data_IF_990965954345
#
_entry.id   IF_990965954345
#
_cell.length_a   1.000
_cell.length_b   1.000
_cell.length_c   1.000
_cell.angle_alpha   90.00
_cell.angle_beta   90.00
_cell.angle_gamma   90.00
#
_symmetry.space_group_name_H-M   'P 1'
#
loop_
_entity.id
_entity.type
_entity.pdbx_description
1 polymer ?
#
# COMPACT_ATOMS: atom_id res chain seq x y z
N UNK A 1 75.40 -33.95 45.31
CA UNK A 1 73.98 -33.36 45.94
C UNK A 1 74.65 -34.06 47.11
N UNK A 2 74.70 -33.05 48.48
CA UNK A 2 74.71 -33.53 49.75
C UNK A 2 73.11 -34.29 50.30
N UNK A 3 72.78 -35.35 50.41
CA UNK A 3 71.81 -35.87 51.00
C UNK A 3 71.06 -35.21 52.35
N UNK A 4 72.36 -34.91 52.92
CA UNK A 4 71.79 -33.64 54.52
C UNK A 4 70.95 -32.63 53.64
N UNK A 5 71.43 -31.98 52.67
CA UNK A 5 71.09 -30.44 52.45
C UNK A 5 69.98 -30.66 51.77
N UNK A 6 69.49 -31.68 50.97
CA UNK A 6 68.06 -32.23 50.34
C UNK A 6 67.01 -32.67 51.31
N UNK A 7 67.55 -33.41 52.56
CA UNK A 7 66.67 -33.76 53.40
C UNK A 7 66.32 -32.49 54.45
N UNK A 8 67.12 -31.69 54.72
CA UNK A 8 67.03 -30.61 55.48
C UNK A 8 66.03 -29.49 54.52
N UNK A 9 65.82 -29.43 53.32
CA UNK A 9 64.92 -28.49 52.63
C UNK A 9 64.22 -29.26 52.65
N UNK A 10 63.21 -30.52 52.75
CA UNK A 10 62.41 -31.36 52.76
C UNK A 10 61.86 -31.10 54.39
N UNK A 11 62.53 -30.90 54.99
CA UNK A 11 62.14 -31.27 56.55
C UNK A 11 61.65 -29.55 56.40
N UNK A 12 62.06 -28.91 56.25
CA UNK A 12 61.89 -27.34 56.41
C UNK A 12 60.75 -27.09 55.87
N UNK A 13 60.75 -27.39 54.22
CA UNK A 13 59.34 -27.51 53.79
C UNK A 13 58.06 -27.91 54.24
N UNK A 14 57.95 -28.96 55.29
CA UNK A 14 56.95 -29.95 56.43
C UNK A 14 57.13 -28.89 56.85
N UNK A 15 57.46 -28.41 58.04
CA UNK A 15 57.97 -27.63 58.88
C UNK A 15 56.80 -26.32 59.23
N UNK A 16 56.06 -25.95 57.98
CA UNK A 16 55.52 -24.43 57.49
C UNK A 16 54.33 -24.73 57.50
N UNK A 17 54.01 -26.45 57.34
CA UNK A 17 52.45 -26.57 56.81
C UNK A 17 51.73 -26.51 58.86
N UNK A 18 50.97 -25.82 58.99
CA UNK A 18 50.33 -25.92 60.29
C UNK A 18 48.97 -26.12 60.27
N UNK A 19 48.78 -27.50 60.66
CA UNK A 19 47.26 -28.11 60.67
C UNK A 19 47.16 -28.99 62.25
N UNK A 20 45.82 -28.84 63.09
CA UNK A 20 45.68 -29.35 63.76
C UNK A 20 45.39 -30.49 63.91
N UNK A 21 45.70 -31.23 64.84
CA UNK A 21 46.28 -32.57 65.64
C UNK A 21 45.60 -33.75 65.05
N UNK A 22 44.20 -33.77 64.30
CA UNK A 22 43.72 -34.79 63.81
C UNK A 22 44.23 -35.72 62.59
N UNK A 23 44.76 -37.39 62.95
CA UNK A 23 45.16 -37.76 62.11
C UNK A 23 44.61 -38.30 60.99
N UNK A 24 44.90 -38.01 59.65
CA UNK A 24 43.81 -38.46 58.78
C UNK A 24 44.01 -39.65 57.83
N UNK A 25 43.29 -40.22 57.41
CA UNK A 25 43.66 -42.05 56.68
C UNK A 25 44.45 -41.36 55.57
N UNK A 26 44.82 -41.92 54.78
CA UNK A 26 46.00 -41.60 53.36
C UNK A 26 45.14 -41.57 52.33
N UNK A 27 44.13 -42.09 52.48
CA UNK A 27 43.14 -42.01 51.48
C UNK A 27 42.48 -40.76 51.15
N UNK A 28 41.92 -40.65 52.63
CA UNK A 28 41.47 -38.88 52.57
C UNK A 28 42.70 -38.13 52.49
N UNK A 29 44.02 -37.80 52.80
CA UNK A 29 44.62 -37.13 52.55
C UNK A 29 45.60 -36.47 51.10
N UNK A 30 45.20 -38.42 50.73
CA UNK A 30 45.40 -38.23 48.88
C UNK A 30 44.33 -37.36 47.71
N UNK A 31 42.77 -37.70 48.44
CA UNK A 31 41.93 -36.79 48.00
C UNK A 31 41.31 -35.71 48.75
N UNK A 32 42.22 -34.80 49.57
CA UNK A 32 42.29 -33.37 49.75
C UNK A 32 43.65 -32.93 49.28
N UNK A 33 44.55 -34.03 48.62
CA UNK A 33 45.79 -32.98 48.01
C UNK A 33 45.22 -32.77 46.73
N UNK A 34 44.54 -33.95 46.17
CA UNK A 34 44.39 -33.73 44.68
C UNK A 34 43.12 -32.85 44.29
N UNK A 35 42.21 -31.87 45.15
CA UNK A 35 41.44 -30.62 45.43
C UNK A 35 42.42 -29.77 45.19
N UNK A 36 43.56 -29.40 45.24
CA UNK A 36 44.37 -28.32 45.24
C UNK A 36 45.23 -27.69 43.71
N UNK A 37 45.02 -26.44 43.09
CA UNK A 37 45.73 -26.10 42.42
C UNK A 37 47.60 -26.22 42.52
N UNK A 38 47.70 -26.44 41.19
CA UNK A 38 49.24 -26.76 41.01
C UNK A 38 49.55 -25.07 39.55
N UNK A 39 50.19 -23.98 40.30
CA UNK A 39 50.91 -22.59 39.25
C UNK A 39 51.92 -22.22 39.87
N UNK A 40 52.87 -22.39 38.73
CA UNK A 40 54.62 -22.11 38.85
C UNK A 40 54.74 -23.25 40.00
N UNK A 41 54.87 -24.38 40.07
CA UNK A 41 55.17 -25.37 41.19
C UNK A 41 55.15 -24.81 42.60
N UNK A 42 54.18 -24.00 43.28
CA UNK A 42 53.69 -23.88 44.41
C UNK A 42 52.45 -23.78 44.50
N UNK A 43 51.81 -24.92 45.30
CA UNK A 43 50.64 -25.11 46.01
C UNK A 43 50.01 -23.54 46.65
N UNK A 44 49.32 -23.42 46.14
CA UNK A 44 48.66 -22.50 46.88
C UNK A 44 46.88 -22.19 46.74
N UNK A 45 46.47 -22.59 47.57
CA UNK A 45 44.68 -23.04 48.24
C UNK A 45 43.69 -24.07 47.34
N UNK A 46 42.53 -24.25 48.09
CA UNK A 46 41.83 -25.11 47.41
C UNK A 46 40.85 -24.24 46.61
N UNK A 47 40.82 -25.47 45.28
CA UNK A 47 39.92 -24.49 44.06
C UNK A 47 38.46 -25.14 44.40
N UNK A 48 37.86 -24.09 43.96
CA UNK A 48 36.16 -24.39 43.99
C UNK A 48 36.12 -25.24 42.41
N UNK A 49 36.08 -26.17 42.64
CA UNK A 49 36.06 -26.54 40.59
C UNK A 49 34.47 -26.99 40.78
N UNK A 50 33.83 -26.60 39.78
CA UNK A 50 32.51 -26.55 39.14
C UNK A 50 32.72 -27.52 38.03
N UNK A 51 31.93 -28.92 38.16
CA UNK A 51 31.82 -29.96 37.03
C UNK A 51 31.40 -29.15 36.11
N UNK A 52 31.51 -29.66 34.88
CA UNK A 52 30.71 -29.45 33.45
C UNK A 52 29.35 -29.41 33.42
N UNK A 53 28.37 -28.79 33.26
CA UNK A 53 27.52 -28.45 33.14
C UNK A 53 26.15 -28.04 32.16
N UNK A 54 25.27 -28.60 31.75
CA UNK A 54 24.09 -28.28 30.11
C UNK A 54 22.78 -27.20 31.01
N UNK A 55 23.20 -25.78 30.84
CA UNK A 55 21.85 -24.81 31.38
C UNK A 55 20.98 -24.59 30.13
N UNK A 56 19.83 -24.67 31.22
CA UNK A 56 18.97 -24.32 30.14
C UNK A 56 18.50 -22.58 30.51
N UNK A 57 18.34 -21.79 29.30
CA UNK A 57 17.35 -20.54 29.62
C UNK A 57 16.15 -20.89 30.14
N UNK A 58 15.86 -19.51 30.95
CA UNK A 58 14.66 -19.53 31.73
C UNK A 58 14.20 -18.10 31.96
N UNK A 59 12.99 -17.66 32.38
CA UNK A 59 12.96 -16.12 32.70
C UNK A 59 13.17 -15.52 33.74
N UNK A 60 14.67 -16.53 34.51
CA UNK A 60 15.25 -15.96 35.61
C UNK A 60 16.87 -15.89 35.75
N UNK A 61 17.31 -14.71 35.98
CA UNK A 61 19.04 -15.50 35.69
C UNK A 61 19.40 -16.87 36.76
N UNK A 62 20.33 -17.55 35.79
CA UNK A 62 20.74 -18.19 36.13
C UNK A 62 22.16 -17.90 36.47
N UNK A 63 22.81 -17.39 37.87
CA UNK A 63 24.08 -17.43 38.59
C UNK A 63 25.11 -18.53 38.43
N UNK A 64 25.96 -17.97 37.47
CA UNK A 64 27.71 -18.92 37.90
C UNK A 64 28.46 -17.68 39.00
N UNK A 65 28.61 -18.46 40.04
CA UNK A 65 29.06 -17.59 40.68
C UNK A 65 30.91 -17.93 40.81
N UNK A 66 31.46 -16.32 40.75
CA UNK A 66 33.01 -15.74 40.54
C UNK A 66 33.82 -17.26 41.47
N UNK A 67 35.19 -17.43 41.29
CA UNK A 67 36.13 -18.15 42.04
C UNK A 67 35.88 -19.67 41.80
N UNK A 68 35.31 -19.86 40.36
CA UNK A 68 35.16 -21.10 40.40
C UNK A 68 36.13 -21.60 39.32
N UNK A 69 37.12 -22.53 39.03
CA UNK A 69 37.63 -23.19 38.03
C UNK A 69 36.09 -24.09 37.41
N UNK A 70 36.06 -24.20 36.01
CA UNK A 70 35.29 -25.32 35.42
C UNK A 70 36.16 -26.47 35.11
N UNK A 71 36.10 -27.64 35.45
CA UNK A 71 36.64 -28.81 35.30
C UNK A 71 35.29 -29.73 33.36
N UNK A 72 35.43 -29.22 32.39
CA UNK A 72 34.72 -30.01 31.20
C UNK A 72 33.39 -28.41 30.76
N UNK A 73 33.02 -28.82 29.61
CA UNK A 73 32.49 -27.54 29.42
C UNK A 73 30.86 -27.25 29.98
N UNK A 74 30.57 -25.89 30.14
CA UNK A 74 29.42 -25.61 30.40
C UNK A 74 28.59 -25.18 29.07
N UNK A 75 27.80 -25.96 28.77
CA UNK A 75 26.62 -25.65 27.69
C UNK A 75 25.55 -24.97 27.93
N UNK A 76 25.79 -23.99 27.18
CA UNK A 76 24.18 -23.07 27.29
C UNK A 76 23.37 -23.62 26.29
N UNK A 77 22.38 -24.14 26.47
CA UNK A 77 21.56 -24.50 25.24
C UNK A 77 20.61 -23.23 24.73
N UNK A 78 19.88 -23.72 23.68
CA UNK A 78 19.45 -22.48 22.61
C UNK A 78 17.95 -23.03 23.59
N UNK A 79 17.07 -22.09 23.70
CA UNK A 79 15.59 -21.99 24.02
C UNK A 79 15.15 -22.84 23.19
N UNK A 80 14.03 -23.76 23.19
CA UNK A 80 13.54 -24.27 22.80
C UNK A 80 11.92 -23.40 22.10
N UNK A 81 11.73 -22.37 23.02
CA UNK A 81 10.85 -21.92 22.57
C UNK A 81 10.71 -20.37 21.77
N UNK A 82 12.40 -19.90 21.55
CA UNK A 82 12.69 -19.62 20.35
C UNK A 82 12.48 -19.64 18.97
N UNK A 83 11.24 -20.28 18.72
CA UNK A 83 10.51 -20.72 17.27
C UNK A 83 10.39 -19.02 16.77
N UNK A 84 10.70 -18.89 15.38
CA UNK A 84 10.11 -17.68 14.73
C UNK A 84 8.37 -17.27 15.00
N UNK A 85 7.70 -18.56 14.98
CA UNK A 85 6.23 -18.27 15.31
C UNK A 85 6.01 -17.35 16.73
N UNK A 86 6.32 -17.15 17.45
CA UNK A 86 6.49 -16.46 18.93
C UNK A 86 7.13 -15.04 18.75
N UNK A 87 7.64 -15.14 18.07
CA UNK A 87 8.57 -13.83 17.53
C UNK A 87 7.72 -12.43 16.87
N UNK A 88 7.44 -11.19 17.31
CA UNK A 88 6.46 -10.76 15.95
C UNK A 88 7.44 -10.40 14.68
N UNK A 89 6.73 -10.67 13.91
CA UNK A 89 7.34 -9.86 12.56
C UNK A 89 7.54 -8.57 12.25
N UNK A 90 8.35 -8.20 11.88
CA UNK A 90 8.73 -6.75 11.36
C UNK A 90 9.92 -6.83 10.91
N UNK A 91 10.13 -5.30 9.94
CA UNK A 91 11.30 -4.72 9.18
C UNK A 91 12.49 -4.38 9.53
N UNK A 92 12.73 -4.12 11.51
CA UNK A 92 13.77 -3.78 12.32
C UNK A 92 14.75 -4.84 12.66
N UNK A 93 15.93 -4.72 12.70
CA UNK A 93 16.59 -5.35 13.71
C UNK A 93 16.26 -5.88 15.22
N UNK A 94 15.06 -4.61 15.77
CA UNK A 94 14.51 -5.56 16.93
C UNK A 94 13.47 -6.96 17.22
N UNK A 95 13.08 -7.12 15.36
CA UNK A 95 12.56 -8.61 15.22
C UNK A 95 13.36 -9.91 15.14
N UNK A 96 14.77 -9.55 15.93
CA UNK A 96 15.45 -11.00 15.96
C UNK A 96 15.79 -10.91 16.93
N UNK A 97 15.45 -12.02 17.38
CA UNK A 97 16.16 -12.42 18.56
C UNK A 97 17.05 -13.47 18.75
N UNK A 98 18.54 -13.20 19.26
CA UNK A 98 19.43 -14.36 18.51
C UNK A 98 19.67 -14.68 17.21
N UNK A 99 19.09 -14.14 16.37
CA UNK A 99 19.71 -14.21 14.67
C UNK A 99 18.47 -15.23 14.59
N UNK A 100 17.16 -15.61 14.90
CA UNK A 100 16.03 -15.87 14.77
C UNK A 100 15.32 -14.82 14.27
N UNK A 101 14.47 -14.89 13.04
CA UNK A 101 13.91 -14.05 12.52
C UNK A 101 12.37 -14.01 12.98
N UNK A 102 11.22 -13.34 13.50
CA UNK A 102 9.83 -13.51 13.77
C UNK A 102 8.94 -13.66 12.77
N UNK A 103 8.08 -14.17 12.85
CA UNK A 103 7.31 -14.47 12.08
C UNK A 103 5.66 -14.82 12.46
N UNK A 104 5.51 -14.50 14.08
CA UNK A 104 4.19 -14.39 14.34
C UNK A 104 3.85 -12.74 13.59
N UNK A 105 2.65 -13.00 13.14
CA UNK A 105 1.44 -11.86 12.73
C UNK A 105 1.02 -11.38 13.73
N UNK A 106 0.82 -9.85 14.72
CA UNK A 106 0.14 -9.49 15.89
C UNK A 106 -1.20 -10.11 15.00
N UNK A 107 -1.96 -10.52 16.23
CA UNK A 107 -3.34 -10.99 16.36
C UNK A 107 -4.25 -9.61 16.39
N UNK A 108 -4.16 -9.06 15.27
CA UNK A 108 -5.06 -7.78 15.03
C UNK A 108 -6.21 -8.43 14.90
N UNK A 109 -7.23 -8.29 16.22
CA UNK A 109 -8.77 -8.62 16.16
C UNK A 109 -9.20 -8.25 15.20
N UNK A 110 -9.66 -9.05 14.09
CA UNK A 110 -9.92 -8.96 12.81
C UNK A 110 -11.76 -8.39 12.83
N UNK A 111 -11.92 -7.29 12.91
CA UNK A 111 -13.42 -7.21 12.94
C UNK A 111 -14.07 -7.42 12.32
N UNK A 112 -14.52 -8.90 13.12
CA UNK A 112 -16.12 -9.55 11.80
C UNK A 112 -16.96 -8.43 11.43
N UNK A 113 -17.46 -7.06 11.71
CA UNK A 113 -17.99 -6.91 11.13
C UNK A 113 -17.80 -6.53 9.57
N UNK A 114 -18.79 -6.26 8.59
CA UNK A 114 -18.52 -6.56 7.41
C UNK A 114 -18.01 -4.55 7.28
N UNK A 115 -16.89 -4.90 6.93
CA UNK A 115 -16.21 -3.23 6.55
C UNK A 115 -17.41 -2.50 4.91
N UNK A 116 -17.79 -1.54 5.28
CA UNK A 116 -18.74 -0.87 4.65
C UNK A 116 -17.69 -0.45 3.35
N UNK A 117 -18.75 -0.93 2.79
CA UNK A 117 -17.89 -0.30 0.69
C UNK A 117 -18.09 1.53 1.16
N UNK A 118 -17.13 2.10 0.64
CA UNK A 118 -17.29 3.64 0.86
C UNK A 118 -18.12 4.28 -0.46
N UNK A 119 -18.78 3.32 -0.98
CA UNK A 119 -19.73 3.38 -2.59
C UNK A 119 -18.66 4.82 -3.41
N UNK A 120 -19.27 5.85 -3.81
CA UNK A 120 -18.64 7.13 -4.81
C UNK A 120 -17.42 7.34 -4.15
N UNK A 121 -16.67 7.59 -2.94
CA UNK A 121 -15.53 8.11 -2.83
C UNK A 121 -15.17 6.71 -3.18
N UNK A 122 -14.82 5.26 -2.95
CA UNK A 122 -13.99 4.52 -3.64
C UNK A 122 -14.03 4.48 -4.89
N UNK A 123 -15.19 4.76 -5.69
CA UNK A 123 -14.91 4.63 -6.94
C UNK A 123 -14.05 6.39 -7.45
N UNK A 124 -13.89 7.44 -6.77
CA UNK A 124 -13.19 8.31 -7.14
C UNK A 124 -11.45 7.97 -6.96
N UNK A 125 -11.38 7.46 -6.58
CA UNK A 125 -10.09 6.62 -6.02
C UNK A 125 -10.14 5.64 -7.14
N UNK A 126 -10.59 4.60 -7.72
CA UNK A 126 -10.66 4.11 -8.50
C UNK A 126 -10.19 5.05 -9.67
N UNK A 127 -10.76 6.21 -10.50
CA UNK A 127 -10.22 7.12 -11.48
C UNK A 127 -9.34 7.89 -11.48
N UNK A 128 -8.89 7.89 -10.24
CA UNK A 128 -7.25 8.63 -10.13
C UNK A 128 -6.40 7.29 -10.80
N UNK A 129 -6.86 6.29 -10.18
CA UNK A 129 -5.51 5.36 -10.38
C UNK A 129 -5.96 4.74 -12.00
N UNK A 130 -7.08 4.90 -12.75
CA UNK A 130 -7.44 4.59 -13.89
C UNK A 130 -6.31 5.73 -14.91
N UNK A 131 -6.64 7.27 -14.15
CA UNK A 131 -5.73 8.24 -14.79
C UNK A 131 -4.54 7.67 -15.35
N UNK A 132 -3.68 6.89 -14.94
CA UNK A 132 -1.98 6.70 -14.99
C UNK A 132 -2.43 5.59 -16.17
N UNK A 133 -3.66 4.84 -16.44
CA UNK A 133 -3.55 3.73 -17.38
C UNK A 133 -4.09 4.84 -18.48
N UNK A 134 -5.03 5.72 -18.53
CA UNK A 134 -5.10 6.37 -19.19
C UNK A 134 -4.14 7.24 -20.28
N UNK A 135 -3.20 8.01 -19.13
CA UNK A 135 -2.14 8.36 -19.79
C UNK A 135 -1.57 7.50 -20.30
N UNK A 136 -0.87 6.76 -20.28
CA UNK A 136 0.11 5.85 -21.01
C UNK A 136 -0.68 5.55 -21.96
N UNK A 137 -1.97 4.82 -22.69
CA UNK A 137 -2.77 4.30 -23.29
C UNK A 137 -2.54 5.68 -24.94
N UNK A 138 -2.66 6.29 -23.76
CA UNK A 138 -2.96 7.74 -24.96
C UNK A 138 -1.72 8.24 -25.48
N UNK A 139 -0.18 7.76 -24.90
CA UNK A 139 0.78 7.82 -24.99
C UNK A 139 1.41 8.88 -24.31
N UNK A 140 0.60 10.00 -23.35
CA UNK A 140 0.59 11.52 -23.12
C UNK A 140 2.12 11.37 -22.33
N UNK A 141 2.77 9.93 -22.00
CA UNK A 141 3.88 9.58 -20.81
C UNK A 141 4.64 8.36 -20.87
N UNK A 142 5.87 8.39 -21.39
CA UNK A 142 6.74 7.05 -21.34
C UNK A 142 7.48 6.84 -20.24
N UNK A 143 6.41 5.72 -19.10
CA UNK A 143 6.73 4.85 -17.87
C UNK A 143 7.63 3.79 -18.24
N UNK A 144 8.67 3.60 -16.93
CA UNK A 144 9.42 2.85 -17.18
C UNK A 144 9.29 1.88 -15.54
N UNK A 145 8.86 0.66 -15.37
CA UNK A 145 9.01 -0.35 -14.33
C UNK A 145 10.68 -0.08 -13.82
N UNK A 146 10.45 0.53 -12.04
CA UNK A 146 11.21 0.81 -11.43
C UNK A 146 11.57 -0.14 -10.23
N UNK A 147 11.25 -0.65 -9.47
CA UNK A 147 11.48 -1.94 -8.85
C UNK A 147 11.80 -1.50 -7.92
N UNK A 148 11.44 -0.08 -7.04
CA UNK A 148 11.70 0.28 -6.01
C UNK A 148 12.85 1.57 -5.87
N UNK A 149 13.04 1.70 -7.24
CA UNK A 149 13.90 3.09 -7.50
C UNK A 149 12.95 4.41 -7.92
N UNK A 150 11.88 4.57 -7.37
CA UNK A 150 11.05 5.58 -7.63
C UNK A 150 11.00 7.03 -7.38
N UNK A 151 10.01 7.68 -7.39
CA UNK A 151 9.94 9.21 -7.14
C UNK A 151 10.21 9.21 -5.65
N UNK A 152 9.98 8.27 -4.88
CA UNK A 152 10.30 8.17 -3.22
C UNK A 152 11.95 8.44 -2.88
N UNK A 153 12.61 7.47 -3.89
CA UNK A 153 14.25 7.44 -3.91
C UNK A 153 14.75 8.71 -4.42
N UNK A 154 13.86 9.62 -4.98
CA UNK A 154 13.92 10.47 -5.23
C UNK A 154 14.33 10.71 -7.05
N UNK A 155 14.10 9.78 -7.88
CA UNK A 155 14.48 8.90 -9.09
C UNK A 155 13.21 9.67 -9.87
N UNK A 156 13.04 10.63 -10.90
CA UNK A 156 12.03 10.89 -11.93
C UNK A 156 11.76 10.11 -13.42
N UNK A 157 13.21 10.39 -13.30
CA UNK A 157 13.55 9.71 -15.15
C UNK A 157 14.64 8.85 -15.05
N UNK A 158 14.69 7.94 -16.08
CA UNK A 158 15.58 7.00 -16.20
C UNK A 158 16.99 7.70 -17.39
N UNK A 159 17.76 7.19 -17.74
CA UNK A 159 18.89 7.64 -19.08
C UNK A 159 18.32 7.62 -20.19
N UNK A 160 17.19 7.36 -20.33
CA UNK A 160 16.67 7.47 -21.99
C UNK A 160 15.28 7.87 -21.54
N UNK A 161 15.13 9.00 -20.58
CA UNK A 161 13.86 10.26 -20.40
C UNK A 161 12.70 9.26 -20.06
N UNK A 162 12.37 7.92 -20.19
CA UNK A 162 11.39 7.46 -19.54
C UNK A 162 10.77 7.89 -17.87
N UNK A 163 9.49 7.94 -17.79
CA UNK A 163 9.63 8.17 -16.34
C UNK A 163 9.52 7.00 -15.51
N UNK A 164 10.07 7.01 -13.78
CA UNK A 164 9.91 5.78 -13.35
C UNK A 164 8.90 5.52 -12.69
N UNK A 165 8.21 4.77 -12.66
CA UNK A 165 7.43 4.41 -11.46
C UNK A 165 7.02 2.87 -11.34
N UNK A 166 7.17 2.69 -9.70
CA UNK A 166 6.85 1.62 -9.20
C UNK A 166 4.84 1.37 -8.56
N UNK A 167 4.72 0.20 -8.24
CA UNK A 167 3.44 -0.43 -7.60
C UNK A 167 3.38 0.38 -7.08
N UNK A 168 4.52 1.10 -5.57
CA UNK A 168 4.04 1.96 -4.50
C UNK A 168 3.99 3.19 -4.72
N UNK A 169 4.48 3.71 -5.71
CA UNK A 169 4.24 5.11 -6.01
C UNK A 169 2.97 5.61 -6.44
N UNK A 170 2.38 4.33 -7.39
CA UNK A 170 1.32 4.36 -8.21
C UNK A 170 0.12 4.11 -7.28
N UNK A 171 0.20 3.79 -6.18
CA UNK A 171 -1.05 2.95 -4.87
C UNK A 171 -0.40 4.83 -3.94
N UNK A 172 0.36 5.03 -3.81
CA UNK A 172 0.18 5.94 -3.03
C UNK A 172 0.54 7.32 -3.89
N UNK A 173 0.20 7.87 -5.09
CA UNK A 173 -0.09 8.42 -5.63
C UNK A 173 -1.80 8.85 -5.63
N UNK A 174 -2.20 7.50 -5.94
CA UNK A 174 -3.74 7.18 -5.89
C UNK A 174 -4.47 7.67 -4.57
N UNK A 175 -3.99 6.98 -3.12
CA UNK A 175 -4.40 6.97 -1.80
C UNK A 175 -3.85 8.57 -2.09
N UNK A 176 -2.94 9.21 -2.23
CA UNK A 176 -2.80 10.67 -1.98
C UNK A 176 -3.78 11.57 -2.89
N UNK A 177 -4.83 11.18 -3.62
CA UNK A 177 -5.39 11.88 -4.82
C UNK A 177 -4.73 12.74 -5.89
N UNK A 178 -4.08 12.41 -6.34
CA UNK A 178 -2.51 12.73 -7.41
C UNK A 178 -3.42 11.77 -8.54
N UNK A 179 -4.72 12.44 -9.27
CA UNK A 179 -4.29 12.00 -10.94
C UNK A 179 -3.16 12.64 -11.36
N UNK A 180 -3.08 11.66 -12.42
CA UNK A 180 -1.53 11.72 -13.92
C UNK A 180 -1.73 13.23 -14.09
N UNK A 181 -2.65 13.78 -14.26
CA UNK A 181 -2.28 15.33 -14.95
C UNK A 181 -2.04 16.40 -13.65
N UNK A 182 -2.16 16.32 -12.70
CA UNK A 182 -1.46 16.81 -11.19
C UNK A 182 -0.17 15.50 -10.73
N UNK A 183 0.24 14.66 -11.30
CA UNK A 183 1.42 13.92 -10.82
C UNK A 183 2.46 14.77 -11.01
N UNK A 184 3.69 14.50 -10.56
CA UNK A 184 5.19 14.97 -11.41
C UNK A 184 5.22 13.98 -12.38
N UNK A 185 4.73 13.44 -13.02
CA UNK A 185 5.26 12.47 -14.68
C UNK A 185 4.66 13.58 -15.80
N UNK A 186 3.65 14.50 -15.31
CA UNK A 186 3.31 15.41 -16.21
C UNK A 186 4.15 16.20 -16.50
N UNK A 187 3.93 16.38 -17.91
CA UNK A 187 4.85 16.90 -19.00
C UNK A 187 6.15 16.97 -18.73
N UNK A 188 6.52 15.43 -18.70
CA UNK A 188 8.30 15.62 -18.10
C UNK A 188 8.96 15.18 -19.16
N UNK A 189 9.64 15.96 -19.49
CA UNK A 189 11.02 15.57 -20.79
C UNK A 189 12.47 15.38 -20.36
N UNK A 190 13.43 14.54 -20.64
CA UNK A 190 14.33 15.04 -20.21
C UNK A 190 15.33 13.63 -19.52
N UNK A 191 16.62 13.14 -19.07
CA UNK A 191 17.07 12.32 -18.51
C UNK A 191 17.76 12.58 -17.25
N UNK A 192 17.82 11.31 -16.44
CA UNK A 192 18.11 11.35 -15.18
C UNK A 192 17.36 12.35 -14.44
N UNK A 193 16.12 12.83 -14.29
CA UNK A 193 15.68 14.19 -13.92
C UNK A 193 15.71 13.30 -12.68
N UNK A 194 15.36 14.06 -11.44
CA UNK A 194 15.48 13.70 -9.64
C UNK A 194 14.53 14.62 -9.26
N UNK A 195 13.59 14.45 -7.81
CA UNK A 195 12.73 14.99 -7.61
C UNK A 195 13.08 15.14 -5.92
N UNK A 196 12.29 15.99 -5.40
CA UNK A 196 12.81 15.57 -4.01
C UNK A 196 11.09 15.25 -3.49
N UNK A 197 10.91 14.47 -3.17
CA UNK A 197 9.99 13.36 -2.17
C UNK A 197 8.48 14.07 -1.49
N UNK A 198 9.28 15.09 -0.66
CA UNK A 198 8.74 16.09 -0.05
C UNK A 198 7.61 16.80 -0.75
N UNK A 199 7.68 17.38 -2.26
CA UNK A 199 7.04 17.71 -2.92
C UNK A 199 5.85 16.86 -3.40
N UNK A 200 5.49 16.05 -2.87
CA UNK A 200 4.36 15.00 -3.42
C UNK A 200 3.55 15.36 -2.12
N UNK A 201 2.34 15.90 -2.28
CA UNK A 201 1.57 15.99 -1.48
C UNK A 201 0.11 15.81 -2.07
N UNK A 202 -0.59 15.64 -1.03
CA UNK A 202 -2.13 15.82 -1.19
C UNK A 202 -2.94 16.62 -1.86
N UNK A 203 -4.23 16.53 -3.06
CA UNK A 203 -4.81 17.05 -3.25
C UNK A 203 -6.16 17.44 -2.59
N UNK A 204 -6.48 18.66 -2.25
CA UNK A 204 -7.82 19.04 -1.53
C UNK A 204 -7.58 18.60 -0.08
N UNK A 205 -7.73 20.12 0.51
CA UNK A 205 -7.25 20.25 2.20
C UNK A 205 -8.40 20.02 2.80
N UNK A 206 -8.88 19.32 2.71
CA UNK A 206 -10.15 18.76 3.77
C UNK A 206 -10.65 17.21 3.27
N UNK A 207 -9.78 16.41 3.90
CA UNK A 207 -10.60 15.09 4.16
C UNK A 207 -10.09 13.82 5.01
N UNK A 208 -9.79 14.27 6.58
CA UNK A 208 -10.32 13.42 7.07
C UNK A 208 -10.57 12.15 7.15
N UNK A 209 -9.96 11.00 6.46
CA UNK A 209 -10.24 9.61 6.14
C UNK A 209 -8.94 8.68 6.81
N UNK A 210 -9.32 7.66 7.54
CA UNK A 210 -7.94 7.20 8.02
C UNK A 210 -6.29 7.35 6.96
N UNK A 211 -6.53 7.63 5.62
CA UNK A 211 -6.02 8.44 5.34
C UNK A 211 -4.93 9.30 5.40
N UNK A 212 -5.59 10.65 6.39
CA UNK A 212 -4.80 11.19 7.34
C UNK A 212 -3.47 11.13 7.92
N UNK A 213 -4.12 9.92 8.37
CA UNK A 213 -2.74 9.20 9.01
C UNK A 213 -1.64 9.13 7.99
N UNK A 214 -2.13 7.93 7.15
CA UNK A 214 -1.13 7.91 6.00
C UNK A 214 -0.22 8.93 5.03
N UNK A 215 -1.05 10.14 5.09
CA UNK A 215 -0.76 11.08 4.58
C UNK A 215 0.72 11.97 5.48
N UNK A 216 1.37 11.84 6.93
CA UNK A 216 2.20 12.29 7.88
C UNK A 216 2.83 10.80 7.53
N UNK A 217 2.56 9.91 7.47
CA UNK A 217 3.47 8.60 7.03
C UNK A 217 4.00 8.23 5.66
N UNK A 218 3.34 8.84 4.60
CA UNK A 218 4.34 8.89 3.60
C UNK A 218 5.48 9.79 3.22
N UNK A 219 4.61 11.48 3.79
CA UNK A 219 5.38 12.34 3.56
C UNK A 219 6.63 12.67 4.50
N UNK A 220 6.87 11.24 5.43
CA UNK A 220 7.68 11.28 7.02
C UNK A 220 8.83 10.08 5.87
N UNK A 221 8.46 9.10 4.97
CA UNK A 221 8.59 8.16 4.70
C UNK A 221 8.83 7.04 5.06
N UNK A 222 7.85 6.59 5.93
CA UNK A 222 7.28 5.87 7.17
C UNK A 222 6.68 4.56 6.29
N UNK A 223 5.92 4.95 5.16
CA UNK A 223 5.34 3.74 4.45
C UNK A 223 5.75 4.13 3.09
N UNK A 224 6.71 3.52 2.39
CA UNK A 224 7.31 3.43 1.23
C UNK A 224 6.84 2.48 0.36
N UNK A 225 6.90 1.44 0.57
CA UNK A 225 6.98 -0.13 -0.61
C UNK A 225 5.39 -1.02 0.06
N UNK A 226 4.90 -1.36 -1.40
CA UNK A 226 3.36 -2.08 -0.80
C UNK A 226 3.93 -2.59 0.31
N UNK A 227 4.86 -3.35 0.69
CA UNK A 227 4.33 -4.32 1.99
C UNK A 227 4.04 -3.89 2.95
N UNK A 228 4.39 -2.09 3.16
CA UNK A 228 4.32 -1.29 4.08
C UNK A 228 2.89 -0.77 4.12
N UNK A 229 1.90 -0.52 3.23
CA UNK A 229 1.07 -0.60 2.94
C UNK A 229 0.56 -1.60 3.38
N UNK A 230 0.27 -2.96 2.69
CA UNK A 230 -0.03 -4.21 3.06
C UNK A 230 0.04 -4.28 5.10
N UNK A 231 0.95 -4.57 5.44
CA UNK A 231 1.47 -4.39 6.93
C UNK A 231 0.17 -3.36 7.71
N UNK A 232 0.46 -1.95 7.16
CA UNK A 232 -0.62 -1.45 7.54
C UNK A 232 -2.14 -1.68 7.70
N UNK A 233 -2.93 -2.12 6.75
CA UNK A 233 -4.01 -2.42 6.26
C UNK A 233 -4.01 -3.72 6.96
N UNK A 234 -3.49 -4.40 6.81
CA UNK A 234 -3.37 -6.02 7.89
C UNK A 234 -3.52 -5.43 9.27
N UNK A 235 -3.02 -4.65 9.80
CA UNK A 235 -3.01 -4.09 11.47
C UNK A 235 -4.14 -3.47 11.91
N UNK A 236 -4.57 -2.49 10.39
CA UNK A 236 -5.59 -2.54 10.66
C UNK A 236 -7.27 -3.10 10.87
N UNK A 237 -7.21 -4.35 10.61
CA UNK A 237 -8.31 -5.00 10.45
C UNK A 237 -9.05 -4.53 9.41
N UNK A 238 -8.95 -4.27 8.17
CA UNK A 238 -9.03 -4.09 6.86
C UNK A 238 -9.29 -5.12 5.81
N UNK A 239 -9.05 -6.27 6.58
CA UNK A 239 -8.90 -7.60 5.25
C UNK A 239 -10.17 -7.81 5.18
N UNK A 240 -10.68 -8.28 3.76
CA UNK A 240 -12.03 -8.69 3.19
C UNK A 240 -11.48 -10.10 2.43
N UNK A 241 -12.66 -10.65 2.44
CA UNK A 241 -13.00 -12.17 1.86
C UNK A 241 -12.67 -11.44 -0.13
N UNK A 242 -12.22 -12.60 -0.70
CA UNK A 242 -12.17 -12.18 -1.93
C UNK A 242 -13.42 -11.98 -3.19
N UNK A 243 -14.66 -13.23 -1.84
CA UNK A 243 -15.89 -12.87 -2.65
C UNK A 243 -16.37 -11.68 -2.57
N UNK A 244 -16.14 -10.94 -1.25
CA UNK A 244 -16.81 -9.48 -1.53
C UNK A 244 -16.15 -8.39 -1.60
N UNK A 245 -15.16 -8.81 -2.82
CA UNK A 245 -14.59 -7.58 -3.71
C UNK A 245 -14.95 -6.28 -4.18
N UNK A 246 -15.03 -5.50 -3.92
CA UNK A 246 -15.59 -4.04 -4.94
C UNK A 246 -14.43 -3.18 -5.40
N UNK A 247 -15.10 -2.12 -6.22
CA UNK A 247 -14.04 -1.26 -6.94
C UNK A 247 -12.86 -0.35 -5.71
N UNK A 248 -12.29 -0.42 -6.17
CA UNK A 248 -11.48 0.84 -5.32
C UNK A 248 -10.81 -0.19 -3.96
N UNK A 249 -10.93 -1.51 -3.71
CA UNK A 249 -10.07 -2.64 -2.67
C UNK A 249 -8.90 -2.40 -3.20
N UNK A 250 -8.21 -2.74 -2.55
CA UNK A 250 -7.02 -3.04 -2.65
C UNK A 250 -6.37 -4.38 -3.01
N UNK A 251 -5.50 -5.03 -3.50
CA UNK A 251 -4.70 -6.11 -3.78
C UNK A 251 -3.23 -6.10 -3.65
N UNK A 252 -3.21 -7.37 -3.26
CA UNK A 252 -1.61 -7.44 -2.21
C UNK A 252 -1.04 -8.42 -2.62
N UNK A 253 0.02 -8.55 -3.50
CA UNK A 253 0.52 -10.00 -4.30
C UNK A 253 2.00 -10.49 -3.77
N UNK A 254 2.33 -11.54 -3.69
CA UNK A 254 3.73 -11.95 -3.41
C UNK A 254 4.34 -12.54 -4.48
N UNK A 255 5.42 -12.38 -5.23
CA UNK A 255 5.84 -12.82 -6.37
C UNK A 255 6.75 -14.10 -5.84
N UNK A 256 6.66 -15.18 -7.07
CA UNK A 256 7.50 -16.82 -7.01
C UNK A 256 7.99 -16.82 -8.15
N UNK A 257 9.49 -17.37 -7.74
CA UNK A 257 9.98 -17.78 -9.20
C UNK A 257 9.31 -19.39 -9.37
N UNK A 258 9.83 -20.12 -10.39
CA UNK A 258 9.27 -21.22 -11.12
C UNK A 258 9.39 -22.31 -10.01
N UNK A 259 10.15 -22.53 -9.37
CA UNK A 259 10.71 -23.04 -8.32
C UNK A 259 9.73 -23.00 -6.79
N UNK A 260 9.40 -21.97 -7.01
CA UNK A 260 8.14 -21.50 -6.25
C UNK A 260 8.49 -20.83 -4.49
N UNK A 261 9.63 -20.00 -4.57
CA UNK A 261 10.24 -19.59 -3.92
C UNK A 261 10.28 -18.21 -3.92
N UNK A 262 10.09 -17.44 -3.23
CA UNK A 262 9.28 -15.85 -3.30
C UNK A 262 10.61 -15.19 -3.72
N UNK A 263 10.31 -13.98 -4.41
CA UNK A 263 11.44 -13.35 -5.27
C UNK A 263 12.00 -12.27 -4.04
N UNK A 264 10.94 -11.93 -2.88
CA UNK A 264 11.33 -11.26 -1.56
C UNK A 264 10.82 -11.39 -0.69
N UNK A 265 11.68 -12.72 0.12
CA UNK A 265 11.52 -13.46 0.98
C UNK A 265 11.52 -12.37 2.27
N UNK A 266 11.95 -11.26 2.54
CA UNK A 266 12.06 -10.13 3.47
C UNK A 266 11.08 -9.14 3.72
N UNK A 267 9.76 -9.04 3.33
CA UNK A 267 8.88 -7.89 3.44
C UNK A 267 7.83 -8.67 3.92
N UNK A 268 6.89 -7.94 4.76
CA UNK A 268 5.69 -8.17 5.43
C UNK A 268 4.39 -9.27 4.76
N UNK A 269 4.84 -10.04 4.30
CA UNK A 269 4.34 -11.37 3.78
C UNK A 269 4.56 -11.94 2.48
N UNK A 270 6.34 -11.84 2.44
CA UNK A 270 6.51 -11.77 1.26
C UNK A 270 5.82 -10.77 -0.12
N UNK A 271 5.30 -9.48 0.29
CA UNK A 271 4.01 -9.03 -0.73
C UNK A 271 5.32 -8.00 -1.70
N UNK A 272 5.46 -8.27 -2.85
CA UNK A 272 6.34 -7.35 -4.15
C UNK A 272 5.44 -6.49 -4.73
N UNK A 273 4.22 -6.26 -4.63
CA UNK A 273 3.18 -5.84 -5.63
C UNK A 273 1.92 -5.51 -4.97
N UNK A 274 1.38 -4.60 -5.20
CA UNK A 274 0.03 -3.82 -4.77
C UNK A 274 -0.73 -3.25 -5.85
N UNK A 275 -1.91 -3.78 -6.47
CA UNK A 275 -3.18 -2.94 -6.85
C UNK A 275 -4.17 -2.67 -6.67
N UNK A 276 -5.44 -1.86 -7.11
CA UNK A 276 -6.79 -1.54 -7.10
C UNK A 276 -7.44 -2.07 -7.73
N UNK A 277 -8.38 -2.51 -7.46
CA UNK A 277 -9.97 -3.26 -7.83
C UNK A 277 -10.47 -2.61 -8.83
N UNK A 278 -10.29 -2.72 -10.09
CA UNK A 278 -10.84 -1.63 -11.19
C UNK A 278 -12.60 -1.53 -11.33
N UNK A 279 -12.82 -0.75 -11.92
CA UNK A 279 -14.43 -0.48 -11.94
C UNK A 279 -15.27 -2.11 -11.87
N UNK A 280 -16.58 -1.59 -11.59
CA UNK A 280 -17.52 -3.01 -11.71
C UNK A 280 -18.10 -3.36 -12.97
N UNK A 281 -18.04 -2.26 -14.13
CA UNK A 281 -17.86 -3.36 -15.28
C UNK A 281 -17.06 -4.13 -15.22
N UNK A 282 -15.95 -4.59 -14.91
CA UNK A 282 -14.92 -5.28 -14.91
C UNK A 282 -14.98 -6.34 -13.76
N UNK A 283 -15.79 -6.94 -13.67
CA UNK A 283 -16.23 -7.72 -12.16
C UNK A 283 -17.43 -8.60 -13.09
N UNK A 284 -17.29 -10.09 -11.97
CA UNK A 284 -18.52 -10.84 -12.58
C UNK A 284 -18.67 -11.52 -11.89
N UNK A 285 -20.03 -11.96 -11.62
CA UNK A 285 -20.68 -12.28 -9.44
C UNK A 285 -21.49 -13.62 -10.30
N UNK A 286 -21.22 -14.52 -9.37
CA UNK A 286 -22.14 -15.96 -9.78
C UNK A 286 -23.77 -15.68 -9.24
N UNK A 287 -24.81 -16.78 -9.32
CA UNK A 287 -25.64 -16.82 -8.88
C UNK A 287 -26.05 -16.34 -7.41
N UNK A 288 -25.17 -16.50 -6.91
CA UNK A 288 -25.16 -16.22 -5.28
C UNK A 288 -24.33 -14.98 -4.51
N UNK A 289 -24.25 -14.17 -5.81
CA UNK A 289 -23.81 -12.86 -5.75
C UNK A 289 -22.25 -12.94 -5.60
N UNK A 290 -21.35 -13.93 -5.29
CA UNK A 290 -20.27 -13.66 -5.18
C UNK A 290 -19.47 -13.44 -6.34
N UNK A 291 -18.26 -12.41 -5.95
CA UNK A 291 -17.42 -12.42 -7.03
C UNK A 291 -16.22 -13.22 -7.68
N UNK A 292 -16.22 -13.94 -8.83
CA UNK A 292 -15.97 -14.40 -9.28
C UNK A 292 -14.76 -14.10 -9.97
N UNK A 293 -14.70 -13.17 -11.00
CA UNK A 293 -13.96 -12.76 -11.74
C UNK A 293 -13.56 -10.94 -11.53
N UNK A 294 -12.43 -10.23 -11.60
CA UNK A 294 -12.65 -8.85 -11.44
C UNK A 294 -11.35 -8.42 -12.19
N UNK A 295 -11.40 -7.35 -12.64
CA UNK A 295 -9.93 -6.86 -13.01
C UNK A 295 -9.39 -5.73 -12.22
N UNK A 296 -8.11 -5.39 -12.04
CA UNK A 296 -7.31 -4.78 -11.40
C UNK A 296 -6.22 -3.90 -11.69
N UNK A 297 -6.33 -2.62 -11.56
CA UNK A 297 -5.28 -1.70 -11.84
C UNK A 297 -3.90 -1.96 -11.18
N UNK A 298 -2.69 -2.07 -11.66
CA UNK A 298 -1.69 -2.11 -10.85
C UNK A 298 -0.19 -1.83 -11.54
N UNK A 299 1.22 -1.45 -11.29
CA UNK A 299 1.96 -1.34 -12.22
C UNK A 299 3.21 -2.84 -11.73
N UNK A 300 3.28 -3.04 -13.32
CA UNK A 300 4.45 -4.16 -13.26
C UNK A 300 5.54 -4.05 -14.38
N UNK A 301 6.25 -5.14 -14.19
CA UNK A 301 7.40 -5.21 -15.13
C UNK A 301 7.21 -5.55 -16.86
N UNK A 302 6.00 -6.31 -16.79
CA UNK A 302 5.05 -7.09 -17.69
C UNK A 302 4.55 -5.26 -18.58
N UNK A 303 5.09 -5.55 -20.06
CA UNK A 303 5.27 -4.23 -20.70
C UNK A 303 5.99 -2.92 -19.90
N UNK A 304 6.64 -3.05 -19.26
CA UNK A 304 7.00 -1.98 -18.16
C UNK A 304 6.40 -0.90 -17.42
N UNK A 305 5.12 -0.96 -17.16
CA UNK A 305 4.07 0.18 -17.21
C UNK A 305 3.00 -0.20 -16.40
N UNK A 306 2.09 0.90 -15.80
CA UNK A 306 0.84 0.57 -15.42
C UNK A 306 -0.20 -0.08 -16.53
N UNK A 307 -1.01 -1.12 -16.33
CA UNK A 307 -1.69 -1.90 -16.85
C UNK A 307 -2.78 -2.64 -15.85
N UNK A 308 -4.06 -2.92 -16.86
CA UNK A 308 -5.22 -3.32 -16.08
C UNK A 308 -4.81 -4.84 -16.02
N UNK A 309 -4.90 -5.55 -15.11
CA UNK A 309 -4.50 -7.17 -15.08
C UNK A 309 -6.03 -7.73 -14.60
N UNK A 310 -6.02 -9.04 -15.35
CA UNK A 310 -7.56 -9.78 -14.83
C UNK A 310 -7.12 -11.01 -13.70
N UNK A 311 -7.93 -11.08 -13.11
CA UNK A 311 -7.85 -11.58 -11.83
C UNK A 311 -7.47 -13.13 -11.57
N UNK A 312 -7.84 -13.81 -12.61
CA UNK A 312 -7.83 -15.18 -13.20
C UNK A 312 -6.58 -15.60 -13.78
N UNK A 313 -5.24 -14.66 -13.84
CA UNK A 313 -4.19 -14.81 -14.23
C UNK A 313 -3.15 -14.78 -13.31
N UNK A 314 -3.97 -14.50 -11.89
CA UNK A 314 -3.02 -14.15 -11.13
C UNK A 314 -3.23 -15.56 -9.78
N UNK A 315 -2.38 -15.91 -9.49
CA UNK A 315 -2.52 -16.75 -8.26
C UNK A 315 -1.73 -16.37 -6.84
N UNK A 316 -1.13 -15.62 -6.95
CA UNK A 316 0.05 -15.00 -6.72
C UNK A 316 -0.39 -13.68 -5.29
N UNK A 317 -1.78 -13.70 -5.48
CA UNK A 317 -2.64 -12.68 -4.50
C UNK A 317 -2.77 -13.18 -3.03
N UNK A 318 -2.03 -12.66 -2.20
CA UNK A 318 -2.01 -13.22 -0.58
C UNK A 318 -3.18 -12.66 0.12
N UNK A 319 -3.83 -11.65 -0.25
CA UNK A 319 -4.82 -10.92 0.63
C UNK A 319 -5.48 -9.59 0.04
N UNK A 320 -7.06 -9.13 -0.07
CA UNK A 320 -7.17 -8.27 0.03
C UNK A 320 -7.44 -7.49 0.79
N UNK A 321 -7.47 -5.75 0.72
CA UNK A 321 -7.92 -4.82 1.77
C UNK A 321 -8.66 -3.93 1.17
N UNK A 322 -9.75 -3.52 2.31
CA UNK A 322 -11.08 -2.42 2.16
C UNK A 322 -10.44 -0.90 2.74
N UNK A 323 -9.79 -0.08 1.89
CA UNK A 323 -9.09 1.15 2.31
C UNK A 323 -10.30 2.01 2.78
N UNK A 324 -10.68 2.54 4.09
CA UNK A 324 -11.75 3.39 4.09
C UNK A 324 -11.95 4.67 3.26
N UNK A 325 -12.42 5.46 2.15
CA UNK A 325 -12.79 6.61 1.54
C UNK A 325 -13.75 7.36 1.93
N UNK A 326 -14.32 6.87 2.77
CA UNK A 326 -15.12 8.15 3.93
C UNK A 326 -14.37 9.15 4.36
N UNK A 327 -14.46 10.46 4.22
CA UNK A 327 -14.34 11.79 4.96
C UNK A 327 -14.89 11.76 6.32
N UNK A 328 -14.26 11.79 7.34
CA UNK A 328 -14.51 12.10 8.84
C UNK A 328 -15.12 13.37 8.91
N UNK A 329 -15.72 14.57 8.52
CA UNK A 329 -16.34 15.33 8.61
C UNK A 329 -16.79 15.47 7.16
N UNK A 330 -18.57 15.57 7.22
CA UNK A 330 -19.09 15.46 6.31
C UNK A 330 -19.20 16.98 5.23
N UNK A 331 -18.46 17.05 4.66
CA UNK A 331 -18.64 18.40 3.36
C UNK A 331 -20.13 18.29 3.24
N UNK A 332 -20.74 19.47 3.68
CA UNK A 332 -22.11 19.96 2.89
C UNK A 332 -22.19 19.49 1.59
N UNK A 333 -22.65 18.66 0.79
CA UNK A 333 -22.95 18.50 -0.48
C UNK A 333 -23.45 19.93 -1.21
N UNK A 334 -24.14 20.25 -0.23
CA UNK A 334 -24.90 22.11 -0.50
C UNK A 334 -23.78 22.88 -0.57
N UNK A 335 -22.51 22.84 -1.54
CA UNK A 335 -21.64 23.94 -2.03
C UNK A 335 -21.71 23.83 -3.38
N UNK A 336 -22.12 25.40 -3.52
CA UNK A 336 -21.56 25.93 -5.29
C UNK A 336 -20.29 25.60 -6.03
N UNK A 337 -19.05 25.19 -4.94
CA UNK A 337 -18.34 25.25 -5.59
C UNK A 337 -17.44 24.17 -5.78
N UNK A 338 -18.46 22.73 -4.92
CA UNK A 338 -18.04 21.49 -5.48
C UNK A 338 -18.73 20.97 -6.62
N UNK A 339 -18.00 20.68 -7.53
CA UNK A 339 -18.15 19.99 -8.65
C UNK A 339 -18.98 18.13 -8.56
N UNK A 340 -19.49 18.01 -8.83
CA UNK A 340 -20.00 16.92 -8.62
C UNK A 340 -20.05 15.86 -9.94
N UNK A 341 -19.14 16.33 -10.77
CA UNK A 341 -18.47 15.78 -11.99
C UNK A 341 -16.99 15.76 -12.12
N UNK A 342 -16.81 14.21 -11.89
CA UNK A 342 -15.87 13.77 -11.86
C UNK A 342 -14.48 14.14 -12.82
N UNK A 343 -13.67 15.45 -13.03
CA UNK A 343 -12.95 15.90 -14.05
C UNK A 343 -11.81 14.52 -14.46
N UNK A 344 -11.76 13.51 -14.15
CA UNK A 344 -10.97 12.42 -14.61
C UNK A 344 -11.70 11.36 -15.58
N UNK A 345 -12.22 11.24 -15.59
CA UNK A 345 -13.31 10.62 -16.72
C UNK A 345 -14.03 11.43 -17.64
N UNK A 346 -13.63 11.11 -19.31
CA UNK A 346 -14.52 11.43 -20.23
C UNK A 346 -14.70 10.77 -21.58
N UNK A 347 -15.27 10.32 -22.19
CA UNK A 347 -15.06 9.50 -23.69
C UNK A 347 -13.96 9.95 -24.44
N UNK A 348 -12.86 9.22 -24.16
CA UNK A 348 -11.56 9.01 -24.50
C UNK A 348 -10.54 9.92 -23.67
N UNK A 349 -10.80 10.48 -22.63
CA UNK A 349 -9.87 11.36 -21.90
C UNK A 349 -9.55 12.75 -22.47
N UNK A 350 -8.02 13.81 -21.56
CA UNK A 350 -7.31 14.77 -21.91
C UNK A 350 -7.02 14.39 -24.11
N UNK A 351 -7.01 15.54 -24.29
CA UNK A 351 -6.80 16.17 -25.67
C UNK A 351 -8.03 15.89 -26.64
N UNK A 352 -7.65 15.37 -27.71
CA UNK A 352 -8.33 15.46 -28.88
C UNK A 352 -9.00 14.37 -29.29
N UNK A 353 -10.36 13.99 -28.72
CA UNK A 353 -11.16 12.64 -29.07
C UNK A 353 -12.48 12.89 -30.25
N UNK A 354 -11.93 11.99 -31.53
CA UNK A 354 -12.91 12.17 -32.81
C UNK A 354 -14.23 11.30 -32.25
N UNK A 355 -14.93 11.57 -32.80
CA UNK A 355 -16.41 10.54 -32.48
C UNK A 355 -17.15 11.30 -33.79
N UNK A 356 -17.48 10.05 -34.63
CA UNK A 356 -18.62 10.44 -35.88
C UNK A 356 -18.28 11.81 -36.65
N UNK A 357 -16.86 12.09 -37.06
CA UNK A 357 -16.15 13.09 -37.39
C UNK A 357 -16.10 14.24 -36.91
N UNK A 358 -16.97 14.61 -35.68
CA UNK A 358 -16.29 15.55 -34.84
C UNK A 358 -15.55 15.97 -33.73
N UNK A 359 -14.73 16.33 -33.35
CA UNK A 359 -13.49 16.42 -32.84
C UNK A 359 -13.92 17.12 -31.46
N UNK A 360 -13.43 16.95 -30.02
CA UNK A 360 -13.69 17.05 -28.72
C UNK A 360 -12.38 16.76 -28.23
N UNK A 361 -12.02 18.49 -28.00
CA UNK A 361 -10.42 18.57 -26.99
C UNK A 361 -11.03 18.81 -26.19
N UNK A 362 -10.26 18.29 -25.39
CA UNK A 362 -11.16 17.84 -23.33
C UNK A 362 -9.41 18.77 -22.69
N UNK A 363 -9.66 19.65 -21.83
CA UNK A 363 -8.66 20.52 -21.13
C UNK A 363 -8.27 19.76 -20.14
N UNK A 364 -7.30 19.79 -19.07
CA UNK A 364 -6.75 19.37 -17.78
C UNK A 364 -7.57 20.10 -16.94
N UNK A 365 -8.61 21.10 -17.24
CA UNK A 365 -9.24 21.84 -16.44
C UNK A 365 -11.05 21.19 -16.34
N UNK A 366 -11.02 20.37 -17.10
CA UNK A 366 -12.08 19.91 -17.86
C UNK A 366 -13.26 20.50 -18.47
N UNK A 367 -12.77 21.76 -19.02
CA UNK A 367 -13.22 22.16 -20.38
C UNK A 367 -13.22 21.61 -21.44
N UNK A 368 -13.96 21.56 -22.64
CA UNK A 368 -14.47 20.36 -23.95
C UNK A 368 -14.32 21.87 -24.45
N UNK A 369 -13.24 21.63 -25.82
CA UNK A 369 -13.81 22.42 -27.49
C UNK A 369 -13.70 21.80 -27.86
N UNK A 370 -14.88 21.87 -28.85
CA UNK A 370 -15.24 21.20 -29.87
C UNK A 370 -15.35 21.69 -31.42
N UNK A 371 -15.11 20.94 -32.57
CA UNK A 371 -15.19 21.12 -34.07
C UNK A 371 -15.53 20.01 -34.60
N UNK A 372 -16.46 20.87 -36.01
CA UNK A 372 -17.22 20.00 -36.80
C UNK A 372 -18.61 19.86 -36.30
N UNK A 373 -19.38 19.06 -37.79
CA UNK A 373 -20.56 18.72 -37.40
C UNK A 373 -20.56 17.06 -37.50
N UNK A 374 -21.06 16.44 -36.33
CA UNK A 374 -21.28 15.11 -36.39
C UNK A 374 -21.63 14.29 -37.38
N UNK A 375 -21.52 13.28 -38.66
CA UNK A 375 -22.18 12.48 -39.02
C UNK A 375 -23.86 12.11 -38.81
N UNK A 376 -23.60 11.45 -37.60
CA UNK A 376 -24.50 10.81 -36.57
C UNK A 376 -25.21 11.87 -35.57
N UNK A 377 -26.20 11.04 -34.81
CA UNK A 377 -26.57 11.48 -33.06
C UNK A 377 -25.24 11.44 -32.50
N UNK A 378 -24.78 12.51 -31.73
CA UNK A 378 -23.16 11.46 -31.02
C UNK A 378 -23.26 12.12 -30.09
N UNK A 379 -22.83 11.20 -28.72
CA UNK A 379 -22.53 11.25 -27.52
C UNK A 379 -21.44 11.33 -26.97
N UNK A 380 -20.87 12.29 -26.07
CA UNK A 380 -19.90 12.62 -25.33
C UNK A 380 -19.97 12.41 -23.91
N UNK A 381 -19.41 11.09 -22.93
CA UNK A 381 -19.94 10.81 -21.74
C UNK A 381 -18.91 11.65 -21.01
N UNK A 382 -19.30 12.61 -20.11
CA UNK A 382 -18.63 12.35 -19.13
C UNK A 382 -18.44 12.15 -17.77
N UNK A 383 -19.27 11.12 -18.06
CA UNK A 383 -19.73 9.86 -16.88
C UNK A 383 -20.41 8.93 -17.40
N UNK A 384 -20.23 7.83 -17.19
CA UNK A 384 -20.42 6.93 -17.99
C UNK A 384 -21.69 5.54 -17.36
N UNK A 385 -22.88 4.99 -17.81
CA UNK A 385 -23.58 3.97 -17.86
C UNK A 385 -23.00 2.87 -16.74
N UNK A 386 -21.64 2.89 -16.58
CA UNK A 386 -21.32 1.42 -15.83
C UNK A 386 -19.97 2.67 -14.58
N UNK A 387 -20.51 3.73 -14.58
CA UNK A 387 -19.52 4.55 -13.69
C UNK A 387 -20.11 5.75 -13.58
N UNK A 388 -21.07 5.35 -13.16
CA UNK A 388 -22.50 6.53 -12.67
C UNK A 388 -21.94 7.44 -11.23
N UNK A 389 -22.45 8.34 -11.24
CA UNK A 389 -22.12 9.32 -10.41
C UNK A 389 -23.70 8.86 -9.49
N UNK A 390 -23.07 8.92 -7.67
CA UNK A 390 -24.33 8.64 -6.95
C UNK A 390 -24.69 10.01 -6.63
N UNK A 391 -25.98 10.65 -6.41
CA UNK A 391 -26.57 11.42 -6.10
C UNK A 391 -27.23 11.08 -5.38
N UNK A 392 -27.46 11.79 -3.43
CA UNK A 392 -28.46 11.66 -2.70
C UNK A 392 -29.88 12.59 -2.98
N UNK A 393 -30.93 11.96 -2.38
CA UNK A 393 -32.05 13.08 -2.56
C UNK A 393 -31.92 14.13 -2.09
N UNK A 394 -32.25 15.62 -2.94
CA UNK A 394 -31.46 16.77 -2.95
C UNK A 394 -31.99 17.30 -4.49
N UNK A 395 -31.87 18.33 -4.07
CA UNK A 395 -31.47 19.37 -5.57
C UNK A 395 -30.51 19.29 -6.27
N UNK A 396 -30.60 19.39 -7.82
CA UNK A 396 -29.17 19.70 -8.27
C UNK A 396 -29.23 20.63 -9.19
N UNK A 397 -28.13 20.94 -9.38
CA UNK A 397 -27.94 22.40 -10.91
C UNK A 397 -27.11 22.02 -11.91
N UNK A 398 -27.35 21.38 -13.00
CA UNK A 398 -26.51 21.10 -14.42
C UNK A 398 -26.06 22.45 -14.75
N UNK A 399 -24.95 22.82 -15.16
CA UNK A 399 -24.72 23.73 -15.96
C UNK A 399 -23.51 23.69 -17.15
N UNK A 400 -22.88 24.82 -17.86
CA UNK A 400 -21.84 24.21 -18.52
C UNK A 400 -21.96 23.88 -20.34
N UNK A 401 -23.47 23.85 -20.44
CA UNK A 401 -23.48 23.78 -22.06
C UNK A 401 -23.63 25.48 -22.50
N UNK A 402 -22.73 25.16 -23.57
CA UNK A 402 -22.57 26.62 -24.43
C UNK A 402 -23.63 26.99 -24.66
N UNK A 403 -24.23 28.15 -24.61
CA UNK A 403 -25.56 28.64 -25.47
C UNK A 403 -25.68 29.06 -26.60
N UNK A 404 -26.50 28.33 -27.50
CA UNK A 404 -26.71 28.87 -28.92
C UNK A 404 -27.59 29.74 -29.41
N UNK A 405 -27.64 30.47 -30.40
CA UNK A 405 -28.53 31.40 -30.94
C UNK A 405 -29.70 30.79 -31.68
N UNK A 406 -29.05 29.72 -32.15
CA UNK A 406 -30.11 28.64 -33.21
C UNK A 406 -30.84 27.39 -32.09
N UNK A 407 -30.67 27.47 -30.92
CA UNK A 407 -31.39 26.33 -30.09
C UNK A 407 -31.86 27.00 -29.09
N UNK A 408 -32.94 26.61 -29.22
CA UNK A 408 -34.14 27.64 -28.23
C UNK A 408 -35.19 26.47 -27.25
N UNK A 409 -35.35 25.09 -27.75
CA UNK A 409 -35.82 23.90 -27.13
C UNK A 409 -35.59 22.30 -28.01
N UNK A 410 -35.68 21.38 -27.49
CA UNK A 410 -35.69 20.05 -27.98
C UNK A 410 -34.18 19.29 -27.19
N UNK A 411 -34.15 18.57 -27.87
CA UNK A 411 -33.41 17.39 -27.60
C UNK A 411 -31.48 17.19 -28.60
N UNK A 412 -31.78 18.41 -29.66
CA UNK A 412 -30.87 18.29 -30.90
C UNK A 412 -29.37 18.93 -29.99
N UNK A 413 -29.54 19.41 -28.83
CA UNK A 413 -27.30 19.61 -28.41
C UNK A 413 -28.33 20.06 -26.48
N UNK A 414 -26.79 19.55 -26.23
CA UNK A 414 -27.05 20.09 -24.58
C UNK A 414 -25.84 19.04 -24.09
N UNK A 415 -26.01 19.61 -22.88
CA UNK A 415 -25.73 18.30 -21.01
C UNK A 415 -27.02 17.63 -21.08
N UNK A 416 -26.55 16.36 -20.37
CA UNK A 416 -28.01 15.83 -19.96
C UNK A 416 -27.30 14.25 -19.05
N UNK A 417 -28.08 14.64 -18.06
CA UNK A 417 -27.97 13.82 -17.21
C UNK A 417 -28.92 12.79 -17.18
N UNK A 418 -28.68 11.52 -17.42
CA UNK A 418 -29.72 9.81 -17.10
C UNK A 418 -29.42 9.24 -15.83
N UNK A 419 -30.72 8.88 -15.64
CA UNK A 419 -30.27 7.69 -15.09
C UNK A 419 -30.37 6.75 -14.90
N UNK A 420 -29.46 5.39 -14.80
CA UNK A 420 -29.43 4.34 -14.91
C UNK A 420 -30.27 3.71 -15.77
N UNK A 421 -31.13 3.55 -15.83
CA UNK A 421 -33.09 3.41 -16.47
C UNK A 421 -33.00 3.22 -18.34
N UNK A 422 -32.32 4.90 -17.91
CA UNK A 422 -32.16 5.52 -19.35
C UNK A 422 -32.85 6.86 -19.21
N UNK A 423 -33.90 7.09 -18.15
CA UNK A 423 -35.03 8.07 -18.04
C UNK A 423 -33.64 9.62 -17.77
N UNK A 424 -34.28 11.08 -18.94
CA UNK A 424 -33.71 11.97 -19.04
C UNK A 424 -34.52 12.44 -17.41
N UNK A 425 -32.64 12.72 -16.59
CA UNK A 425 -33.51 13.47 -15.43
C UNK A 425 -33.33 15.26 -15.49
N UNK A 426 -32.02 15.48 -16.45
CA UNK A 426 -31.98 16.90 -16.40
C UNK A 426 -31.53 17.11 -18.42
N UNK A 427 -31.54 18.00 -18.29
CA UNK A 427 -31.40 18.90 -19.89
C UNK A 427 -30.80 20.03 -20.14
N UNK A 428 -29.21 20.35 -20.18
CA UNK A 428 -29.21 21.53 -20.11
C UNK A 428 -28.89 22.01 -21.46
N UNK A 429 -29.57 23.37 -22.21
CA UNK A 429 -29.72 23.95 -23.30
C UNK A 429 -28.68 25.12 -23.50
N UNK A 430 -27.63 25.51 -22.31
CA UNK A 430 -27.27 26.81 -22.69
C UNK A 430 -27.32 27.88 -21.86
N UNK A 431 -28.45 27.92 -20.38
CA UNK A 431 -28.80 28.54 -19.73
C UNK A 431 -28.69 27.70 -18.16
N UNK A 432 -28.34 26.38 -18.09
CA UNK A 432 -28.15 25.77 -17.15
C UNK A 432 -29.61 24.76 -16.76
N UNK A 433 -30.13 24.22 -15.94
CA UNK A 433 -31.33 23.34 -15.60
C UNK A 433 -30.96 22.92 -13.93
N UNK A 434 -32.04 22.75 -13.86
CA UNK A 434 -32.32 22.63 -12.35
C UNK A 434 -33.23 20.81 -12.29
N UNK A 435 -32.41 20.23 -11.60
CA UNK A 435 -33.64 18.88 -11.06
C UNK A 435 -33.13 18.57 -9.66
N UNK A 436 -34.57 17.54 -9.37
CA UNK A 436 -34.43 17.01 -8.43
C UNK A 436 -34.27 15.43 -8.16
N UNK A 437 -33.68 14.63 -7.28
CA UNK A 437 -33.59 13.51 -6.92
C UNK A 437 -34.71 13.11 -5.42
N UNK A 438 -35.12 11.93 -5.67
CA UNK A 438 -36.22 12.00 -5.07
C UNK A 438 -36.01 10.60 -4.16
N UNK A 439 -35.17 9.97 -4.87
CA UNK A 439 -34.97 8.27 -4.16
C UNK A 439 -33.58 8.82 -3.13
N UNK A 440 -32.95 7.90 -2.06
CA UNK A 440 -32.40 8.43 -1.17
C UNK A 440 -30.78 8.29 -1.87
N UNK A 441 -30.56 7.27 -2.92
CA UNK A 441 -29.61 7.70 -3.55
C UNK A 441 -30.35 7.30 -5.13
N UNK A 442 -29.81 7.86 -6.51
CA UNK A 442 -29.66 7.67 -7.18
C UNK A 442 -28.60 7.41 -8.37
N UNK A 443 -28.28 6.81 -9.04
CA UNK A 443 -27.34 6.53 -10.12
C UNK A 443 -27.59 7.29 -11.50
N UNK A 444 -26.43 8.11 -11.45
CA UNK A 444 -26.72 8.87 -12.86
C UNK A 444 -25.59 8.67 -13.91
N UNK A 445 -25.45 9.32 -14.98
CA UNK A 445 -24.79 9.33 -15.99
C UNK A 445 -24.93 10.54 -16.92
N UNK A 446 -23.97 11.37 -17.20
CA UNK A 446 -23.80 12.32 -18.10
C UNK A 446 -23.04 12.44 -18.61
N UNK A 447 -23.57 13.42 -19.76
CA UNK A 447 -22.87 13.28 -21.23
C UNK A 447 -23.43 14.75 -21.89
N UNK A 448 -22.59 15.19 -23.18
CA UNK A 448 -22.96 15.85 -24.01
C UNK A 448 -23.60 15.33 -25.17
N UNK A 449 -24.13 15.67 -25.77
CA UNK A 449 -25.11 14.98 -27.07
C UNK A 449 -25.12 16.44 -27.92
N UNK A 450 -24.90 16.07 -28.83
CA UNK A 450 -24.87 17.21 -30.54
C UNK A 450 -25.25 15.80 -31.63
N UNK A 451 -26.88 16.38 -32.21
CA UNK A 451 -27.45 15.54 -32.94
C UNK A 451 -26.48 16.21 -34.50
N UNK A 452 -26.97 14.96 -35.48
CA UNK A 452 -26.44 15.35 -36.81
C UNK A 452 -26.29 16.56 -38.05
N UNK A 453 -27.52 17.35 -37.02
CA UNK A 453 -28.22 18.99 -37.98
C UNK A 453 -26.86 20.01 -36.81
N UNK A 454 -26.03 19.85 -35.92
CA UNK A 454 -25.62 20.66 -35.47
C UNK A 454 -24.14 20.84 -35.85
N UNK A 455 -23.64 21.73 -36.15
CA UNK A 455 -22.26 22.30 -36.04
C UNK A 455 -21.98 22.34 -34.91
N UNK A 456 -20.90 22.08 -34.31
CA UNK A 456 -20.55 22.37 -32.86
C UNK A 456 -19.17 22.81 -33.01
N UNK A 457 -18.83 23.62 -34.00
CA UNK A 457 -17.25 24.57 -34.25
C UNK A 457 -17.21 25.44 -33.19
N UNK A 458 -16.14 26.08 -32.27
CA UNK A 458 -16.05 26.96 -31.41
C UNK A 458 -16.28 27.34 -29.96
N UNK A 459 -17.06 25.82 -29.98
CA UNK A 459 -17.78 25.82 -28.67
C UNK A 459 -16.91 25.42 -27.66
N UNK A 460 -16.95 25.93 -26.23
CA UNK A 460 -16.64 25.53 -25.49
C UNK A 460 -17.69 24.97 -24.10
N UNK A 461 -17.66 23.89 -23.61
CA UNK A 461 -18.16 23.09 -22.53
C UNK A 461 -17.30 23.56 -21.17
N UNK A 462 -18.34 23.90 -20.17
CA UNK A 462 -17.83 23.94 -19.27
C UNK A 462 -18.29 22.89 -17.81
N UNK A 463 -18.68 21.89 -18.07
CA UNK A 463 -19.54 20.84 -17.57
C UNK A 463 -19.33 21.20 -15.62
N UNK A 464 -20.49 21.53 -15.61
CA UNK A 464 -20.70 21.24 -13.88
C UNK A 464 -21.74 20.52 -13.37
N UNK A 465 -21.74 19.73 -12.45
CA UNK A 465 -23.09 19.95 -11.42
C UNK A 465 -22.93 19.85 -9.81
N UNK A 466 -23.78 20.69 -9.57
CA UNK A 466 -23.34 21.11 -7.98
C UNK A 466 -25.30 20.19 -7.38
N UNK A 467 -24.58 20.30 -6.13
CA UNK A 467 -26.41 20.06 -5.42
C UNK A 467 -26.25 21.28 -4.61
N UNK A 468 -27.53 22.08 -5.01
CA UNK A 468 -28.51 23.49 -4.18
C UNK A 468 -29.22 23.32 -3.01
N UNK A 469 -29.86 21.91 -2.82
CA UNK A 469 -30.24 21.66 -1.15
C UNK A 469 -30.49 20.10 -1.21
#
# INVERSE_FOLDING_TARGET
MDLVAELTKIANSIRVIKGKTEKMKPSTFANEISKLAYINDNTTGKINIKQGETMYPSNTDTIIEGDQYFQGDIVIKGDANLVANNIARGRGSGNYVLGVRGTADAVVDINYGKIPWSGKYANEYVQIARSYWDARIANQVQLAYSGGNSVFEGNLTNASGKCLLDCSTYIIHTLLKIPFNNSVFQGVTGNNKTIDPKSIKAIGSEFSCLLEQLVEYFSTGRIRYAADLAEFFWCAGRVIDEKDIRPGDLTFHAAKYDDGTYHINNRFKNISHVGIVAEEGFMQKNSAGEVTYYEYYNVTSHENVCIRTKSTTRSDIVFIARPDYTPRNNVSEVDSNINLLNTTYHSGGLGTNTLNGMKFKVSSNGNIETTGQPSDGTTFYLTSKSYVTYLKKGTYKLTGCPKRSDTTSGETWGLVVKNTNGDTLAWDNGDGVTFTITKDIESIYVYIYISATKDSTGYTWKPKLVRTA
#
